data_IF_729265134480
#
_entry.id   IF_729265134480
#
_cell.length_a   1.000
_cell.length_b   1.000
_cell.length_c   1.000
_cell.angle_alpha   90.00
_cell.angle_beta   90.00
_cell.angle_gamma   90.00
#
_symmetry.space_group_name_H-M   'P 1'
#
loop_
_entity.id
_entity.type
_entity.pdbx_description
1 polymer ?
#
# COMPACT_ATOMS: atom_id res chain seq x y z
N UNK A 1 8.15 -6.03 -1.90
CA UNK A 1 7.47 -6.77 -3.08
C UNK A 1 9.04 -6.51 -3.99
N UNK A 2 9.55 -5.40 -4.47
CA UNK A 2 10.50 -5.59 -5.68
C UNK A 2 11.72 -5.96 -5.06
N UNK A 3 12.63 -5.62 -3.47
CA UNK A 3 13.32 -6.26 -3.24
C UNK A 3 13.36 -7.40 -3.45
N UNK A 4 12.51 -8.40 -3.09
CA UNK A 4 12.27 -9.62 -2.42
C UNK A 4 12.70 -10.23 -3.97
N UNK A 5 11.71 -9.56 -4.59
CA UNK A 5 11.97 -10.47 -6.37
C UNK A 5 13.15 -10.09 -6.81
N UNK A 6 13.91 -8.66 -6.62
CA UNK A 6 15.29 -9.22 -7.19
C UNK A 6 16.35 -9.96 -6.43
N UNK A 7 15.78 -10.39 -4.96
CA UNK A 7 16.52 -11.26 -4.57
C UNK A 7 16.78 -12.50 -4.64
N UNK A 8 15.58 -13.12 -5.44
CA UNK A 8 15.19 -14.25 -6.18
C UNK A 8 16.10 -14.75 -7.36
N UNK A 9 16.17 -13.87 -8.20
CA UNK A 9 17.00 -14.14 -9.64
C UNK A 9 16.52 -12.58 -10.24
N UNK A 10 17.74 -12.30 -10.91
CA UNK A 10 17.63 -10.57 -11.43
C UNK A 10 16.81 -10.68 -13.07
N UNK A 11 17.18 -12.00 -13.61
CA UNK A 11 16.10 -12.38 -14.81
C UNK A 11 14.56 -12.72 -14.43
N UNK A 12 14.38 -13.13 -13.33
CA UNK A 12 13.13 -13.11 -13.05
C UNK A 12 12.35 -11.59 -12.83
N UNK A 13 13.34 -10.75 -12.26
CA UNK A 13 13.10 -9.26 -11.75
C UNK A 13 13.11 -8.47 -13.21
N UNK A 14 13.91 -8.53 -14.03
CA UNK A 14 13.50 -8.60 -15.62
C UNK A 14 12.46 -8.04 -16.33
N UNK A 15 11.97 -9.37 -15.84
CA UNK A 15 10.88 -9.85 -16.62
C UNK A 15 9.86 -8.91 -15.90
N UNK A 16 9.74 -8.68 -14.70
CA UNK A 16 8.76 -7.61 -14.19
C UNK A 16 9.05 -6.01 -14.78
N UNK A 17 10.28 -5.74 -14.49
CA UNK A 17 10.56 -4.53 -14.93
C UNK A 17 10.29 -4.27 -16.52
N UNK A 18 10.54 -4.90 -17.12
CA UNK A 18 11.21 -4.68 -19.27
C UNK A 18 9.67 -5.09 -19.55
N UNK A 19 9.01 -6.28 -19.07
CA UNK A 19 8.04 -7.35 -19.44
C UNK A 19 8.18 -8.48 -20.47
N UNK A 20 7.56 -9.00 -21.18
CA UNK A 20 7.13 -10.51 -21.92
C UNK A 20 6.06 -10.45 -22.62
N UNK A 21 6.45 -10.06 -24.05
CA UNK A 21 5.34 -10.11 -25.08
C UNK A 21 5.40 -11.63 -25.23
N UNK A 22 4.43 -12.18 -25.38
CA UNK A 22 3.99 -13.66 -25.66
C UNK A 22 4.04 -14.58 -27.15
N UNK A 23 4.77 -14.74 -27.51
CA UNK A 23 5.24 -14.75 -29.02
C UNK A 23 3.90 -15.39 -30.16
N UNK A 24 3.45 -14.80 -30.96
CA UNK A 24 2.34 -15.23 -31.91
C UNK A 24 2.53 -16.69 -32.32
N UNK A 25 3.66 -17.11 -32.76
CA UNK A 25 3.51 -18.90 -32.98
C UNK A 25 2.75 -19.70 -31.76
N UNK A 26 2.45 -20.39 -32.20
CA UNK A 26 2.15 -22.12 -31.59
C UNK A 26 3.45 -22.12 -30.28
N UNK A 27 3.05 -23.02 -28.85
CA UNK A 27 4.05 -23.13 -28.09
C UNK A 27 4.84 -24.47 -28.50
N UNK A 28 3.97 -25.09 -29.29
CA UNK A 28 5.06 -26.44 -30.24
C UNK A 28 5.81 -25.91 -31.32
N UNK A 29 5.63 -24.26 -31.15
CA UNK A 29 6.75 -23.86 -32.32
C UNK A 29 7.85 -22.69 -31.83
N UNK A 30 7.99 -22.90 -30.39
CA UNK A 30 8.70 -22.11 -29.75
C UNK A 30 10.27 -22.46 -29.69
N UNK A 31 11.21 -22.04 -29.99
CA UNK A 31 13.22 -22.32 -29.93
C UNK A 31 13.25 -22.11 -28.25
N UNK A 32 13.92 -22.80 -28.01
CA UNK A 32 14.74 -22.57 -26.90
C UNK A 32 14.61 -21.11 -26.25
N UNK A 33 14.94 -20.41 -26.69
CA UNK A 33 14.89 -18.60 -26.15
C UNK A 33 13.08 -18.51 -25.50
N UNK A 34 12.63 -18.80 -26.61
CA UNK A 34 11.30 -18.54 -25.92
C UNK A 34 10.34 -19.00 -25.01
N UNK A 35 10.73 -20.26 -24.86
CA UNK A 35 10.65 -21.39 -23.35
C UNK A 35 11.15 -20.81 -22.17
N UNK A 36 12.43 -19.93 -22.51
CA UNK A 36 13.27 -19.55 -20.87
C UNK A 36 12.08 -18.07 -20.69
N UNK A 37 12.00 -17.56 -21.76
CA UNK A 37 11.73 -16.58 -21.93
C UNK A 37 9.90 -16.46 -21.15
N UNK A 38 9.46 -17.46 -21.26
CA UNK A 38 7.97 -17.80 -20.64
C UNK A 38 8.29 -18.52 -19.55
N UNK A 39 9.01 -19.22 -18.99
CA UNK A 39 9.11 -19.72 -17.82
C UNK A 39 9.71 -18.57 -16.63
N UNK A 40 10.68 -17.60 -16.75
CA UNK A 40 10.79 -16.66 -16.56
C UNK A 40 9.67 -15.74 -16.04
N UNK A 41 8.57 -15.47 -17.15
CA UNK A 41 6.99 -14.86 -16.78
C UNK A 41 6.56 -15.76 -15.60
N UNK A 42 6.54 -16.73 -15.77
CA UNK A 42 5.84 -17.58 -15.05
C UNK A 42 6.09 -17.72 -13.89
N UNK A 43 7.66 -18.08 -13.28
CA UNK A 43 8.13 -17.46 -12.33
C UNK A 43 7.63 -16.75 -11.67
N UNK A 44 7.91 -15.42 -12.06
CA UNK A 44 7.41 -14.32 -11.52
C UNK A 44 6.13 -14.38 -11.22
N UNK A 45 5.31 -14.09 -11.92
CA UNK A 45 3.52 -14.27 -11.69
C UNK A 45 3.48 -15.34 -10.38
N UNK A 46 3.87 -16.71 -10.16
CA UNK A 46 3.85 -17.40 -9.30
C UNK A 46 4.62 -16.58 -7.45
N UNK A 47 5.78 -16.35 -7.87
CA UNK A 47 6.48 -15.49 -6.96
C UNK A 47 4.96 -14.24 -6.50
N UNK A 48 4.40 -13.53 -7.37
CA UNK A 48 3.68 -12.35 -7.18
C UNK A 48 2.17 -13.15 -6.52
N UNK A 49 1.96 -13.74 -6.88
CA UNK A 49 0.31 -15.09 -6.67
C UNK A 49 0.48 -15.45 -5.05
N UNK A 50 1.86 -15.71 -4.49
CA UNK A 50 2.33 -16.32 -3.61
C UNK A 50 2.64 -15.48 -2.39
N UNK A 51 2.67 -13.96 -2.80
CA UNK A 51 3.05 -13.10 -1.91
C UNK A 51 2.18 -12.29 -1.45
N UNK A 52 1.01 -11.94 -2.13
CA UNK A 52 0.18 -11.11 -2.72
C UNK A 52 -1.34 -11.91 -1.22
N UNK A 53 -2.20 -10.78 -0.57
CA UNK A 53 -3.55 -10.78 0.13
C UNK A 53 -4.25 -11.65 -1.06
N UNK A 54 -5.16 -12.44 -0.40
CA UNK A 54 -6.37 -12.82 -1.23
C UNK A 54 -7.01 -11.78 -1.85
N UNK A 55 -7.28 -10.48 -1.35
CA UNK A 55 -7.70 -9.09 -1.96
C UNK A 55 -6.74 -9.10 -3.34
N UNK A 56 -5.54 -9.06 -3.22
CA UNK A 56 -4.67 -8.10 -4.23
C UNK A 56 -4.93 -9.41 -5.49
N UNK A 57 -4.92 -10.82 -4.25
CA UNK A 57 -4.81 -11.92 -5.95
C UNK A 57 -5.89 -11.81 -6.72
N UNK A 58 -7.16 -11.54 -5.91
CA UNK A 58 -8.06 -11.49 -6.97
C UNK A 58 -7.88 -10.71 -8.18
N UNK A 59 -7.08 -9.59 -7.67
CA UNK A 59 -6.98 -8.42 -9.41
C UNK A 59 -6.09 -8.86 -10.36
N UNK A 60 -5.05 -9.74 -9.97
CA UNK A 60 -4.11 -10.36 -10.78
C UNK A 60 -4.09 -11.80 -11.13
N UNK A 61 -4.81 -12.57 -10.63
CA UNK A 61 -5.22 -13.95 -10.95
C UNK A 61 -5.36 -13.98 -12.53
N UNK A 62 -5.99 -13.14 -13.38
CA UNK A 62 -6.00 -13.50 -14.66
C UNK A 62 -5.07 -13.13 -15.28
N UNK A 63 -3.89 -11.85 -15.18
CA UNK A 63 -3.36 -11.61 -15.79
C UNK A 63 -1.87 -12.73 -15.93
N UNK A 64 -1.58 -12.58 -17.33
CA UNK A 64 -0.90 -13.83 -17.67
C UNK A 64 0.60 -13.38 -17.81
N UNK A 65 0.75 -11.93 -17.74
CA UNK A 65 2.10 -11.20 -17.89
C UNK A 65 2.38 -10.52 -16.39
N UNK A 66 3.53 -10.90 -16.16
CA UNK A 66 4.50 -10.59 -14.65
C UNK A 66 4.39 -9.03 -14.59
N UNK A 67 4.83 -8.08 -16.10
CA UNK A 67 4.95 -6.84 -15.71
C UNK A 67 3.18 -6.15 -15.41
N UNK A 68 1.96 -6.94 -16.19
CA UNK A 68 1.01 -6.04 -16.61
C UNK A 68 0.32 -6.45 -14.52
N UNK A 69 0.55 -7.64 -14.13
CA UNK A 69 0.44 -8.08 -12.74
C UNK A 69 0.88 -7.25 -11.80
N UNK A 70 2.22 -6.66 -11.91
CA UNK A 70 3.07 -5.73 -11.30
C UNK A 70 2.68 -4.24 -11.25
N UNK A 71 2.06 -4.08 -12.19
CA UNK A 71 1.70 -2.90 -12.78
C UNK A 71 0.19 -2.86 -11.83
N UNK A 72 -0.35 -3.57 -11.92
CA UNK A 72 -2.02 -3.69 -11.03
C UNK A 72 -1.46 -3.28 -9.97
N UNK A 73 -0.56 -4.14 -8.86
CA UNK A 73 -0.22 -4.04 -7.72
C UNK A 73 0.18 -2.84 -7.20
N UNK A 74 1.18 -2.19 -8.06
CA UNK A 74 1.74 -0.72 -7.61
C UNK A 74 0.74 0.33 -7.78
N UNK A 75 -0.04 0.36 -8.47
CA UNK A 75 -1.12 1.34 -8.83
C UNK A 75 -2.62 0.91 -7.55
N UNK A 76 -2.66 -0.13 -7.02
CA UNK A 76 -3.45 -0.39 -6.11
C UNK A 76 -2.80 0.02 -4.82
N UNK A 77 -1.35 -0.24 -4.44
CA UNK A 77 -0.48 0.20 -3.35
C UNK A 77 -0.65 1.60 -3.05
N UNK A 78 -0.21 2.50 -4.14
CA UNK A 78 -0.19 3.30 -4.01
C UNK A 78 -1.39 4.30 -3.55
N UNK A 79 -2.82 4.02 -4.75
CA UNK A 79 -3.88 4.54 -4.47
C UNK A 79 -4.37 4.29 -3.27
N UNK A 80 -3.56 2.97 -2.43
CA UNK A 80 -4.39 2.86 -0.78
C UNK A 80 -3.84 3.76 -0.21
N UNK A 81 -2.12 4.39 -0.20
CA UNK A 81 -1.20 5.26 0.13
C UNK A 81 -1.85 6.25 0.25
N UNK A 82 -2.28 6.81 -0.94
CA UNK A 82 -2.94 8.31 -1.17
C UNK A 82 -3.97 8.37 -0.34
N UNK A 83 -4.89 7.53 -0.35
CA UNK A 83 -6.48 7.27 0.62
C UNK A 83 -5.65 7.69 2.35
N UNK A 84 -5.20 6.70 2.87
CA UNK A 84 -4.46 6.95 4.28
C UNK A 84 -3.57 8.32 4.45
N UNK A 85 -3.14 8.37 3.93
CA UNK A 85 -2.25 10.10 3.44
C UNK A 85 -3.41 11.24 3.68
N UNK A 86 -4.29 11.07 2.43
CA UNK A 86 -5.60 12.04 2.84
C UNK A 86 -5.97 11.91 4.28
N UNK A 87 -6.12 10.89 4.61
CA UNK A 87 -7.35 10.48 6.03
C UNK A 87 -6.59 10.84 7.35
N UNK A 88 -4.89 11.18 6.70
CA UNK A 88 -4.36 11.62 8.02
C UNK A 88 -3.74 13.15 7.93
N UNK A 89 -4.34 13.35 6.87
CA UNK A 89 -4.03 14.90 6.72
C UNK A 89 -5.29 15.70 7.39
N UNK A 90 -6.65 14.91 7.42
CA UNK A 90 -7.60 15.43 7.62
C UNK A 90 -7.44 15.16 9.02
N UNK A 91 -7.18 14.68 10.04
CA UNK A 91 -7.23 13.56 11.45
C UNK A 91 -5.98 15.17 11.76
N UNK A 92 -5.16 14.81 11.12
CA UNK A 92 -3.58 16.42 11.89
C UNK A 92 -4.90 17.59 11.75
N UNK A 93 -5.38 18.13 10.85
CA UNK A 93 -5.76 19.33 10.58
C UNK A 93 -6.97 19.63 11.85
N UNK A 94 -7.81 18.11 12.01
CA UNK A 94 -8.92 18.13 13.02
C UNK A 94 -7.87 18.39 14.80
N UNK A 95 -6.77 17.78 14.53
CA UNK A 95 -5.82 17.82 16.16
C UNK A 95 -5.71 19.30 15.89
N UNK A 96 -5.17 20.19 15.21
CA UNK A 96 -4.57 21.24 15.09
C UNK A 96 -6.10 22.37 15.88
N UNK A 97 -6.89 22.09 14.64
CA UNK A 97 -7.87 23.13 15.46
C UNK A 97 -9.18 22.92 16.03
N UNK A 98 -8.88 21.55 17.09
CA UNK A 98 -9.59 21.02 18.09
C UNK A 98 -9.37 22.07 19.55
N UNK A 99 -10.61 22.69 19.72
CA UNK A 99 -10.70 22.99 21.17
C UNK A 99 -11.72 22.97 22.24
N UNK A 100 -11.36 23.50 22.87
CA UNK A 100 -12.83 23.54 24.00
C UNK A 100 -13.99 24.16 23.56
N UNK A 101 -15.08 24.14 23.43
CA UNK A 101 -16.12 25.38 23.42
C UNK A 101 -16.62 25.47 24.80
N UNK A 102 -17.59 26.67 24.83
CA UNK A 102 -17.89 27.42 26.05
C UNK A 102 -18.98 26.35 26.82
N UNK A 103 -19.68 25.73 26.13
CA UNK A 103 -20.75 24.88 26.75
C UNK A 103 -20.34 23.29 27.01
N UNK A 104 -19.03 23.16 26.40
CA UNK A 104 -18.38 21.81 26.46
C UNK A 104 -17.67 21.30 27.67
N UNK A 105 -17.80 20.24 28.20
CA UNK A 105 -16.95 19.98 29.62
C UNK A 105 -16.06 19.41 29.09
N UNK A 106 -15.10 19.18 29.67
CA UNK A 106 -13.77 19.07 29.74
C UNK A 106 -13.46 17.69 29.46
N UNK A 107 -14.52 16.82 29.75
CA UNK A 107 -14.60 15.21 29.51
C UNK A 107 -14.97 15.11 27.73
N UNK A 108 -16.15 15.54 27.45
CA UNK A 108 -16.66 15.69 26.15
C UNK A 108 -15.68 15.94 24.91
N UNK A 109 -14.57 16.89 25.52
CA UNK A 109 -13.29 17.69 24.65
C UNK A 109 -12.01 16.83 24.64
N UNK A 110 -11.68 16.02 26.00
CA UNK A 110 -10.78 14.82 25.93
C UNK A 110 -10.99 13.27 25.27
N UNK A 111 -12.67 13.31 25.34
CA UNK A 111 -13.15 12.42 24.20
C UNK A 111 -13.25 12.37 22.93
N UNK A 112 -13.44 13.68 22.34
CA UNK A 112 -13.06 13.92 21.10
C UNK A 112 -11.66 14.20 21.16
N UNK A 113 -10.36 14.79 21.16
CA UNK A 113 -9.00 14.32 21.51
C UNK A 113 -8.74 13.21 21.25
N UNK A 114 -8.99 11.96 21.98
CA UNK A 114 -8.79 10.76 22.31
C UNK A 114 -9.45 9.99 20.85
N UNK A 115 -10.29 10.29 20.24
CA UNK A 115 -10.95 9.88 19.28
C UNK A 115 -10.10 10.26 17.83
N UNK A 116 -9.60 11.42 17.97
CA UNK A 116 -8.62 11.93 16.89
C UNK A 116 -7.49 10.52 16.52
N UNK A 117 -6.48 10.82 18.33
CA UNK A 117 -5.63 10.63 18.56
C UNK A 117 -5.37 9.10 17.89
N UNK A 118 -6.53 8.14 18.59
CA UNK A 118 -6.52 6.82 17.97
C UNK A 118 -6.91 6.32 16.61
N UNK A 119 -7.67 7.51 16.45
CA UNK A 119 -7.57 7.39 14.44
C UNK A 119 -6.43 7.45 13.77
N UNK A 120 -5.44 8.45 14.16
CA UNK A 120 -4.37 8.21 13.55
C UNK A 120 -3.26 7.01 13.86
N UNK A 121 -3.43 6.91 15.49
CA UNK A 121 -2.97 5.63 15.44
C UNK A 121 -3.12 4.22 14.73
N UNK A 122 -4.49 4.12 13.92
CA UNK A 122 -5.21 2.58 13.78
C UNK A 122 -4.55 3.18 12.31
N UNK A 123 -4.38 4.40 11.97
CA UNK A 123 -3.37 4.76 10.36
C UNK A 123 -1.67 4.45 10.34
N UNK A 124 -1.27 4.06 11.72
CA UNK A 124 -0.29 3.82 12.02
C UNK A 124 0.82 5.21 12.19
N UNK A 125 -0.02 6.54 12.29
CA UNK A 125 0.65 7.84 13.04
C UNK A 125 0.56 7.70 14.51
N UNK A 126 1.68 7.90 15.73
CA UNK A 126 1.30 8.16 16.87
C UNK A 126 1.51 9.61 17.15
N UNK A 127 0.31 10.40 17.98
CA UNK A 127 0.52 11.62 18.59
C UNK A 127 1.10 10.99 20.15
N UNK A 128 2.25 11.81 20.01
CA UNK A 128 3.09 11.50 21.57
C UNK A 128 2.31 12.11 22.76
N UNK A 129 2.32 11.78 23.88
CA UNK A 129 1.66 12.50 25.20
C UNK A 129 2.13 14.04 25.18
N UNK A 130 3.47 14.42 25.33
CA UNK A 130 3.77 15.80 24.97
C UNK A 130 3.10 16.24 24.16
N UNK A 131 2.71 16.43 23.36
CA UNK A 131 1.87 17.35 22.37
C UNK A 131 0.61 17.25 22.70
N UNK A 132 -0.29 15.68 23.16
CA UNK A 132 -1.50 15.70 23.19
C UNK A 132 -1.51 16.74 24.59
N UNK A 133 -0.62 16.52 25.08
CA UNK A 133 -0.93 17.34 27.08
C UNK A 133 -1.04 19.14 26.49
N UNK A 134 0.16 19.36 25.62
CA UNK A 134 0.37 20.88 25.01
C UNK A 134 -1.18 21.34 24.70
N UNK A 135 -1.63 20.60 24.04
CA UNK A 135 -3.15 20.85 23.00
C UNK A 135 -4.02 20.67 24.52
N UNK A 136 -3.92 19.82 25.31
CA UNK A 136 -5.12 20.11 26.04
C UNK A 136 -4.83 21.25 27.02
N UNK A 137 -3.51 21.69 27.55
CA UNK A 137 -3.42 23.04 27.70
C UNK A 137 -3.67 24.60 27.36
N UNK A 138 -3.59 24.38 26.21
CA UNK A 138 -3.90 25.50 25.08
C UNK A 138 -5.30 25.57 25.19
N UNK A 139 -6.27 24.26 25.28
CA UNK A 139 -7.53 24.30 25.23
C UNK A 139 -8.31 24.60 26.26
N UNK A 140 -7.65 24.91 27.42
CA UNK A 140 -8.15 25.11 28.43
C UNK A 140 -7.84 26.64 28.92
N UNK A 141 -7.06 27.72 28.22
CA UNK A 141 -6.91 28.78 28.46
C UNK A 141 -7.85 29.34 27.15
#
# INVERSE_FOLDING_TARGET
MGAFLQSLDEKVWQVVEIGWTKPIEAPTDWDDAKIKAANFNSRALNVLFNTVTNKEFKKISSTEIAKEAWTILQTTYEGTKAVKDSKLQRLTTSFEEIKMEEEESFNEFYAKLKDIVNSAFNLGETILEPKIMRKVLKSLL
#
